data_IF_685320612569
#
_entry.id   IF_685320612569
#
_cell.length_a   1.000
_cell.length_b   1.000
_cell.length_c   1.000
_cell.angle_alpha   90.00
_cell.angle_beta   90.00
_cell.angle_gamma   90.00
#
_symmetry.space_group_name_H-M   'P 1'
#
loop_
_entity.id
_entity.type
_entity.pdbx_description
1 polymer ?
#
# COMPACT_ATOMS: atom_id res chain seq x y z
N UNK A 1 -14.13 16.83 -39.64
CA UNK A 1 -13.25 16.61 -38.88
C UNK A 1 -13.81 15.55 -37.96
N UNK A 2 -13.16 14.21 -38.14
CA UNK A 2 -14.11 13.10 -37.51
C UNK A 2 -13.67 12.90 -35.93
N UNK A 3 -14.58 12.95 -35.19
CA UNK A 3 -14.39 12.51 -33.74
C UNK A 3 -14.45 11.02 -33.55
N UNK A 4 -12.89 11.12 -32.63
CA UNK A 4 -12.42 9.73 -32.36
C UNK A 4 -13.48 9.05 -31.45
N UNK A 5 -13.58 7.43 -32.03
CA UNK A 5 -14.60 6.09 -31.24
C UNK A 5 -14.55 6.48 -30.03
N UNK A 6 -14.45 6.74 -28.82
CA UNK A 6 -14.39 6.51 -27.67
C UNK A 6 -15.46 5.51 -26.71
N UNK A 7 -15.32 4.19 -26.82
CA UNK A 7 -15.72 3.27 -26.57
C UNK A 7 -14.64 2.87 -24.86
N UNK A 8 -16.19 3.14 -24.15
CA UNK A 8 -16.28 2.68 -22.53
C UNK A 8 -16.92 1.49 -22.26
N UNK A 9 -16.31 0.76 -21.17
CA UNK A 9 -16.81 -0.55 -20.83
C UNK A 9 -16.82 -0.44 -19.55
N UNK A 10 -18.30 -0.50 -18.56
CA UNK A 10 -18.65 -0.42 -17.53
C UNK A 10 -17.96 -1.67 -16.71
N UNK A 11 -17.26 -1.22 -15.39
CA UNK A 11 -17.22 -2.19 -14.36
C UNK A 11 -18.15 -2.52 -13.70
N UNK A 12 -19.16 -3.71 -13.48
CA UNK A 12 -19.99 -3.52 -12.66
C UNK A 12 -19.56 -4.47 -11.68
N UNK A 13 -20.26 -4.35 -10.26
CA UNK A 13 -19.73 -5.04 -9.22
C UNK A 13 -20.85 -4.30 -8.12
N UNK A 14 -20.69 -4.46 -6.70
CA UNK A 14 -21.58 -3.59 -5.27
C UNK A 14 -20.14 -3.16 -5.10
N UNK A 15 -20.22 -1.56 -5.12
CA UNK A 15 -19.87 -0.62 -4.78
C UNK A 15 -19.42 -0.45 -3.58
N UNK A 16 -20.13 -1.47 -2.76
CA UNK A 16 -20.07 -1.51 -1.12
C UNK A 16 -19.29 -2.68 -0.78
N UNK A 17 -19.29 -3.67 -1.34
CA UNK A 17 -18.22 -4.55 -1.23
C UNK A 17 -17.11 -4.52 -0.39
N UNK A 18 -16.53 -4.20 0.61
CA UNK A 18 -15.22 -4.10 1.06
C UNK A 18 -14.50 -5.30 0.60
N UNK A 19 -12.86 -4.69 -0.09
CA UNK A 19 -12.00 -5.43 -0.35
C UNK A 19 -11.41 -6.32 0.35
N UNK A 20 -11.58 -6.14 1.45
CA UNK A 20 -11.04 -7.68 2.60
C UNK A 20 -9.54 -7.00 3.16
N UNK A 21 -9.11 -5.74 2.38
CA UNK A 21 -8.15 -5.00 2.82
C UNK A 21 -8.05 -3.70 2.65
N UNK A 22 -7.34 -2.78 3.84
CA UNK A 22 -7.08 -1.71 3.87
C UNK A 22 -5.90 -1.01 2.92
N UNK A 23 -5.78 0.14 2.71
CA UNK A 23 -4.34 0.76 1.64
C UNK A 23 -3.46 1.09 2.74
N UNK A 24 -2.19 1.47 2.25
CA UNK A 24 -1.05 1.54 3.37
C UNK A 24 -1.41 3.00 3.92
N UNK A 25 -1.90 4.08 3.08
CA UNK A 25 -2.18 5.47 4.30
C UNK A 25 -3.41 5.41 5.17
N UNK A 26 -4.26 4.36 5.06
CA UNK A 26 -5.46 4.70 6.10
C UNK A 26 -4.85 3.53 6.90
N UNK A 27 -3.84 2.06 6.90
CA UNK A 27 -3.09 1.42 7.45
C UNK A 27 -2.26 2.52 8.85
N UNK A 28 -1.59 3.51 8.35
CA UNK A 28 -0.36 4.23 8.49
C UNK A 28 -1.38 5.57 9.35
N UNK A 29 -2.36 6.14 8.81
CA UNK A 29 -3.19 6.75 9.87
C UNK A 29 -4.13 6.24 11.19
N UNK A 30 -4.20 4.95 10.51
CA UNK A 30 -4.80 4.29 12.06
C UNK A 30 -4.18 3.85 12.40
N UNK A 31 -2.96 3.98 12.59
CA UNK A 31 -1.68 3.02 13.33
C UNK A 31 -1.71 1.50 13.72
N UNK A 32 -2.40 0.81 12.40
CA UNK A 32 -2.28 -0.24 12.30
C UNK A 32 -0.83 -1.26 11.66
N UNK A 33 0.11 0.13 11.34
CA UNK A 33 0.93 -0.33 10.62
C UNK A 33 2.62 0.11 11.11
N UNK A 34 3.44 -0.64 11.25
CA UNK A 34 4.70 0.17 11.39
C UNK A 34 5.99 -0.03 10.54
N UNK A 35 6.47 1.14 10.23
CA UNK A 35 7.69 1.09 9.11
C UNK A 35 8.91 0.95 9.85
N UNK A 36 10.03 0.75 9.79
CA UNK A 36 11.40 1.26 10.68
C UNK A 36 12.21 0.77 9.30
N UNK A 37 13.56 1.38 9.32
CA UNK A 37 14.46 1.38 8.64
C UNK A 37 15.35 0.95 9.56
N UNK A 38 15.89 -0.54 8.51
CA UNK A 38 16.98 -1.48 8.82
C UNK A 38 18.24 -1.56 8.19
N UNK A 39 19.01 -0.48 8.60
CA UNK A 39 20.25 -0.38 7.86
C UNK A 39 21.37 -0.31 8.82
N UNK A 40 22.20 -1.43 7.76
CA UNK A 40 23.34 -1.61 8.66
C UNK A 40 24.82 -1.69 7.92
N UNK A 41 25.61 -0.49 8.10
CA UNK A 41 26.38 -0.64 6.99
C UNK A 41 26.68 0.12 5.41
N UNK A 42 26.12 1.00 5.57
CA UNK A 42 26.88 1.05 4.12
C UNK A 42 26.37 0.67 2.75
N UNK A 43 25.00 -0.15 3.08
CA UNK A 43 24.29 -0.97 2.09
C UNK A 43 22.93 0.18 1.72
N UNK A 44 22.21 0.00 0.30
CA UNK A 44 21.32 0.11 0.28
C UNK A 44 19.80 0.36 1.65
N UNK A 45 19.19 1.23 1.67
CA UNK A 45 18.11 1.34 3.20
C UNK A 45 17.71 -0.07 2.82
N UNK A 46 17.50 -0.64 3.79
CA UNK A 46 16.19 -1.73 3.72
C UNK A 46 14.80 -1.44 4.73
N UNK A 47 13.78 -1.43 4.55
CA UNK A 47 12.40 -0.91 5.23
C UNK A 47 11.76 -2.28 5.77
N UNK A 48 12.08 -2.43 7.20
CA UNK A 48 10.61 -3.38 7.85
C UNK A 48 9.64 -2.71 7.75
N UNK A 49 8.64 -4.02 7.26
CA UNK A 49 7.25 -3.59 7.79
C UNK A 49 6.46 -4.55 8.49
N UNK A 50 6.08 -3.90 9.54
CA UNK A 50 5.15 -5.10 10.66
C UNK A 50 3.64 -4.50 10.25
N UNK A 51 2.87 -5.55 10.58
CA UNK A 51 1.52 -5.41 10.70
C UNK A 51 0.86 -5.54 11.62
N UNK A 52 0.45 -5.39 12.84
CA UNK A 52 -0.01 -5.80 14.26
C UNK A 52 -1.25 -5.70 14.29
N UNK A 53 -2.33 -5.33 13.08
CA UNK A 53 -3.31 -5.15 13.30
C UNK A 53 -3.73 -6.65 12.77
N UNK A 54 -5.63 -7.28 13.17
CA UNK A 54 -6.16 -7.98 12.32
C UNK A 54 -6.46 -8.15 10.78
N UNK A 55 -6.45 -6.83 10.36
CA UNK A 55 -6.76 -6.23 8.59
C UNK A 55 -5.66 -6.80 8.17
N UNK A 56 -5.73 -6.91 6.71
CA UNK A 56 -5.19 -7.32 5.86
C UNK A 56 -4.75 -5.61 4.80
N UNK A 57 -3.26 -5.47 5.06
CA UNK A 57 -3.03 -4.20 4.30
C UNK A 57 -2.35 -4.52 3.22
N UNK A 58 -3.01 -3.96 1.81
CA UNK A 58 -2.16 -3.70 0.47
C UNK A 58 -1.15 -2.71 0.34
N UNK A 59 -0.18 -2.44 -0.17
CA UNK A 59 0.85 -1.56 -0.33
C UNK A 59 0.60 -1.65 -1.72
N UNK A 60 0.83 -0.91 -2.92
CA UNK A 60 0.91 -0.48 -4.15
C UNK A 60 2.04 0.25 -4.74
N UNK A 61 2.54 -0.80 -5.79
CA UNK A 61 3.48 0.34 -6.37
C UNK A 61 3.20 1.62 -6.74
N UNK A 62 3.96 2.27 -6.49
CA UNK A 62 3.68 3.89 -6.44
C UNK A 62 3.82 4.84 -5.15
N UNK A 63 3.13 3.57 -4.09
CA UNK A 63 2.95 4.32 -3.08
C UNK A 63 3.66 4.95 -2.20
N UNK A 64 3.99 6.68 -1.86
CA UNK A 64 4.84 7.25 -0.79
C UNK A 64 5.15 7.10 0.31
N UNK A 65 6.20 6.61 1.02
CA UNK A 65 6.67 6.41 2.37
C UNK A 65 6.88 7.62 3.05
N UNK A 66 6.22 9.03 3.56
CA UNK A 66 6.32 9.73 4.28
C UNK A 66 7.00 9.33 5.54
N UNK A 67 8.06 9.77 6.14
CA UNK A 67 8.45 9.96 7.52
C UNK A 67 9.37 9.02 8.09
N UNK A 68 10.13 8.28 7.32
CA UNK A 68 11.58 7.59 7.33
C UNK A 68 12.10 8.50 7.28
N UNK A 69 13.65 8.07 7.44
CA UNK A 69 14.74 8.93 7.57
C UNK A 69 15.10 9.82 5.77
N UNK A 70 14.49 8.86 4.51
CA UNK A 70 14.37 9.18 3.73
C UNK A 70 13.04 9.26 2.73
N UNK A 71 12.55 9.47 1.88
CA UNK A 71 11.42 9.94 1.26
C UNK A 71 11.15 8.67 -0.02
N UNK A 72 10.67 7.92 0.22
CA UNK A 72 10.83 6.69 -0.77
C UNK A 72 9.13 6.40 -1.54
N UNK A 73 9.60 5.83 -2.26
CA UNK A 73 8.70 5.31 -3.88
C UNK A 73 8.46 3.91 -3.60
N UNK A 74 7.31 3.05 -3.07
CA UNK A 74 6.89 1.53 -2.93
C UNK A 74 7.35 1.37 -4.53
N UNK A 75 8.21 0.46 -4.60
CA UNK A 75 8.12 -0.05 -5.92
C UNK A 75 7.93 -1.76 -6.12
N UNK A 76 6.87 -2.08 -5.24
CA UNK A 76 6.55 -3.54 -5.63
C UNK A 76 4.86 -3.40 -4.43
N UNK A 77 3.77 -3.80 -5.34
CA UNK A 77 2.76 -4.07 -4.82
C UNK A 77 2.76 -5.34 -3.60
N UNK A 78 2.22 -5.08 -1.89
CA UNK A 78 2.31 -6.41 -1.86
C UNK A 78 1.14 -6.00 -0.86
N UNK A 79 0.68 -7.71 -0.29
CA UNK A 79 -0.58 -7.74 0.40
C UNK A 79 -0.07 -8.11 1.65
N UNK A 80 0.09 -7.92 2.68
CA UNK A 80 0.33 -8.35 4.16
C UNK A 80 -0.81 -8.43 4.85
N UNK A 81 -1.11 -9.93 5.42
CA UNK A 81 -2.15 -10.21 6.19
C UNK A 81 -1.63 -9.84 7.43
N UNK A 82 -2.95 -9.81 8.11
CA UNK A 82 -2.97 -9.46 9.51
C UNK A 82 -2.19 -10.46 10.84
N UNK A 83 -1.13 -10.23 11.48
CA UNK A 83 -0.63 -10.70 12.48
C UNK A 83 -0.86 -11.15 13.57
N UNK A 84 -1.94 -11.11 14.01
CA UNK A 84 -2.26 -12.25 15.22
C UNK A 84 -3.13 -13.20 15.24
N UNK A 85 -2.34 -13.72 16.50
CA UNK A 85 -2.60 -15.12 16.79
C UNK A 85 -3.62 -15.53 18.38
#
# INVERSE_FOLDING_TARGET
MTYLDLTLFPLIGDPEAAPGYVLLDEALERHLVHITEVSAGGRVPELAFENSSDETVLLVDGDELVGAKQNRVVNLSILVAGGNS
#
